data_IF_120244315139
#
_entry.id   IF_120244315139
#
_cell.length_a   1.000
_cell.length_b   1.000
_cell.length_c   1.000
_cell.angle_alpha   90.00
_cell.angle_beta   90.00
_cell.angle_gamma   90.00
#
_symmetry.space_group_name_H-M   'P 1'
#
loop_
_entity.id
_entity.type
_entity.pdbx_description
1 polymer ?
#
# COMPACT_ATOMS: atom_id res chain seq x y z
N UNK A 1 -3.35 -14.73 -4.66
CA UNK A 1 -3.82 -14.18 -5.70
C UNK A 1 -2.84 -13.11 -6.29
N UNK A 2 -2.14 -13.25 -7.22
CA UNK A 2 -1.30 -12.59 -8.41
C UNK A 2 -1.59 -11.35 -8.20
N UNK A 3 -0.97 -10.69 -9.38
CA UNK A 3 -0.61 -9.07 -9.53
C UNK A 3 -1.83 -8.78 -10.00
N UNK A 4 -2.83 -9.50 -11.31
CA UNK A 4 -3.66 -8.98 -12.33
C UNK A 4 -4.94 -9.43 -11.26
N UNK A 5 -4.98 -10.30 -10.68
CA UNK A 5 -6.23 -10.39 -9.49
C UNK A 5 -6.33 -9.15 -8.57
N UNK A 6 -5.22 -8.91 -7.65
CA UNK A 6 -5.39 -7.98 -6.68
C UNK A 6 -5.67 -6.57 -7.66
N UNK A 7 -5.28 -6.37 -8.80
CA UNK A 7 -5.44 -5.20 -9.53
C UNK A 7 -7.26 -5.14 -9.45
N UNK A 8 -7.36 -5.98 -10.03
CA UNK A 8 -9.13 -6.23 -10.15
C UNK A 8 -9.94 -5.89 -9.29
N UNK A 9 -9.20 -6.95 -8.04
CA UNK A 9 -10.13 -6.48 -6.87
C UNK A 9 -10.24 -5.24 -6.02
N UNK A 10 -8.77 -4.37 -6.51
CA UNK A 10 -8.46 -3.19 -5.99
C UNK A 10 -9.25 -2.07 -6.98
N UNK A 11 -9.41 -2.64 -7.96
CA UNK A 11 -10.42 -1.00 -8.66
C UNK A 11 -11.78 -1.68 -8.61
N UNK A 12 -12.58 -2.65 -7.78
CA UNK A 12 -13.45 -2.78 -7.60
C UNK A 12 -14.22 -2.38 -5.92
N UNK A 13 -12.88 -2.42 -5.55
CA UNK A 13 -13.66 -2.22 -3.92
C UNK A 13 -12.81 -0.99 -3.44
N UNK A 14 -11.92 -0.52 -4.14
CA UNK A 14 -11.28 1.20 -3.70
C UNK A 14 -11.63 1.86 -5.01
N UNK A 15 -12.87 2.05 -5.88
CA UNK A 15 -12.65 2.96 -7.12
C UNK A 15 -12.04 4.41 -6.89
N UNK A 16 -11.36 4.62 -8.49
CA UNK A 16 -10.90 5.83 -8.29
C UNK A 16 -9.58 6.20 -7.12
N UNK A 17 -8.52 4.54 -7.06
CA UNK A 17 -8.03 4.90 -6.27
C UNK A 17 -6.23 5.59 -7.29
N UNK A 18 -6.14 5.23 -8.48
CA UNK A 18 -4.81 5.51 -9.23
C UNK A 18 -3.78 4.86 -8.97
N UNK A 19 -4.18 3.69 -8.93
CA UNK A 19 -3.30 2.95 -8.54
C UNK A 19 -2.65 1.64 -9.20
N UNK A 20 -1.59 1.28 -9.47
CA UNK A 20 -1.37 -0.13 -10.39
C UNK A 20 -0.27 -1.02 -9.68
N UNK A 21 -1.07 -2.71 -9.53
CA UNK A 21 -0.01 -3.61 -9.04
C UNK A 21 1.11 -3.75 -9.89
N UNK A 22 2.10 -2.97 -9.38
CA UNK A 22 3.21 -3.32 -10.79
C UNK A 22 3.70 -5.06 -10.73
N UNK A 23 4.42 -5.39 -9.01
CA UNK A 23 4.40 -6.83 -8.96
C UNK A 23 3.95 -7.45 -7.44
N UNK A 24 3.86 -8.73 -7.57
CA UNK A 24 3.41 -9.50 -6.05
C UNK A 24 4.38 -10.24 -5.92
N UNK A 25 5.14 -10.59 -4.83
CA UNK A 25 5.70 -12.06 -4.65
C UNK A 25 5.36 -12.45 -3.14
N UNK A 26 5.51 -13.36 -2.88
CA UNK A 26 5.68 -14.26 -1.47
C UNK A 26 6.00 -13.09 -0.60
N UNK A 27 4.97 -12.22 0.52
CA UNK A 27 5.34 -10.90 1.63
C UNK A 27 5.58 -9.61 0.90
N UNK A 28 5.45 -9.60 -0.42
CA UNK A 28 6.04 -8.48 -1.01
C UNK A 28 4.81 -7.92 -2.17
N UNK A 29 4.84 -6.58 -2.28
CA UNK A 29 4.33 -6.27 -3.38
C UNK A 29 4.14 -4.68 -3.68
N UNK A 30 4.46 -4.57 -5.19
CA UNK A 30 5.06 -3.06 -5.43
C UNK A 30 4.18 -2.33 -6.06
N UNK A 31 3.55 -0.86 -5.35
CA UNK A 31 2.51 -0.54 -6.48
C UNK A 31 3.22 1.03 -6.88
N UNK A 32 2.47 1.60 -7.97
CA UNK A 32 2.87 2.67 -8.28
C UNK A 32 1.33 3.45 -8.49
N UNK A 33 1.56 4.72 -7.88
CA UNK A 33 0.85 5.74 -8.13
C UNK A 33 0.82 6.94 -8.66
N UNK A 34 -0.56 6.61 -9.48
CA UNK A 34 -0.09 7.54 -10.31
C UNK A 34 -0.81 9.02 -9.94
N UNK A 35 0.12 10.29 -10.07
CA UNK A 35 -0.01 11.41 -9.41
C UNK A 35 -0.77 12.18 -10.63
N UNK A 36 -1.92 13.12 -9.38
CA UNK A 36 -2.45 14.04 -10.35
C UNK A 36 -2.86 15.21 -9.42
N UNK A 37 -3.90 16.40 -9.46
CA UNK A 37 -3.48 17.54 -8.99
C UNK A 37 -4.30 17.37 -7.28
N UNK A 38 -5.52 15.81 -7.66
CA UNK A 38 -6.11 15.81 -6.50
C UNK A 38 -5.06 15.19 -5.52
N UNK A 39 -3.78 14.68 -5.47
CA UNK A 39 -2.91 14.25 -4.54
C UNK A 39 -2.12 15.11 -4.05
N UNK A 40 -2.29 16.64 -4.61
CA UNK A 40 -1.24 17.41 -4.21
C UNK A 40 -2.02 18.40 -3.09
N UNK A 41 -1.03 19.43 -2.17
CA UNK A 41 -1.40 20.33 -1.24
C UNK A 41 -0.69 21.57 -1.51
N UNK A 42 -0.95 22.56 -1.29
CA UNK A 42 -0.93 23.58 -1.40
C UNK A 42 0.83 23.83 -1.37
N UNK A 43 0.96 24.58 -2.12
CA UNK A 43 3.00 24.41 -2.93
C UNK A 43 3.44 23.32 -3.90
N UNK A 44 2.14 22.52 -3.99
CA UNK A 44 2.68 21.59 -4.98
C UNK A 44 3.21 20.12 -4.55
N UNK A 45 3.14 19.80 -3.63
CA UNK A 45 3.81 19.05 -2.77
C UNK A 45 3.09 17.40 -2.69
N UNK A 46 3.07 16.08 -2.67
CA UNK A 46 2.58 15.04 -2.32
C UNK A 46 1.81 15.03 -0.89
N UNK A 47 0.46 15.13 -0.71
CA UNK A 47 0.14 15.34 0.30
C UNK A 47 -0.17 13.44 1.36
N UNK A 48 0.04 14.27 2.14
CA UNK A 48 0.56 13.19 3.41
C UNK A 48 -0.88 12.19 3.67
N UNK A 49 -1.63 12.25 3.41
CA UNK A 49 -3.15 11.28 2.91
C UNK A 49 -3.07 10.82 1.79
N UNK A 50 -2.16 11.08 0.87
CA UNK A 50 -2.24 10.05 -0.40
C UNK A 50 -1.05 9.52 -0.11
N UNK A 51 0.43 9.61 0.62
CA UNK A 51 1.24 8.45 0.81
C UNK A 51 0.84 7.48 1.69
N UNK A 52 -0.06 8.09 2.92
CA UNK A 52 -0.73 6.81 3.47
C UNK A 52 -1.70 6.07 2.86
N UNK A 53 -2.49 6.27 2.07
CA UNK A 53 -3.44 5.43 1.30
C UNK A 53 -2.33 4.92 0.64
N UNK A 54 -1.40 5.29 -0.34
CA UNK A 54 -0.34 4.37 -0.94
C UNK A 54 0.53 2.95 0.03
N UNK A 55 0.86 3.65 1.19
CA UNK A 55 0.98 2.48 2.08
C UNK A 55 0.40 1.81 2.50
N UNK A 56 -0.94 1.95 2.71
CA UNK A 56 -2.20 1.13 3.14
C UNK A 56 -2.34 0.09 2.33
N UNK A 57 -2.66 0.42 0.93
CA UNK A 57 -2.96 -0.40 -0.24
C UNK A 57 -1.66 -1.15 -0.43
N UNK A 58 -0.42 -0.64 -0.50
CA UNK A 58 0.55 -1.71 -1.04
C UNK A 58 0.88 -2.63 0.25
N UNK A 59 0.20 -2.79 1.54
CA UNK A 59 0.10 -3.68 2.75
C UNK A 59 -0.89 -4.48 1.99
N UNK A 60 -2.05 -3.93 2.06
CA UNK A 60 -3.02 -5.12 1.66
C UNK A 60 -2.55 -5.54 0.35
N UNK A 61 -2.16 -5.25 -0.64
CA UNK A 61 -1.91 -6.17 -1.68
C UNK A 61 -0.77 -7.32 -1.42
N UNK A 62 0.21 -6.93 -0.42
CA UNK A 62 0.68 -7.97 -0.04
C UNK A 62 0.56 -8.94 0.68
N UNK A 63 -0.35 -8.95 2.21
CA UNK A 63 -1.43 -9.70 2.34
C UNK A 63 -2.35 -10.47 1.64
N UNK A 64 -3.34 -9.72 0.32
CA UNK A 64 -4.15 -10.74 -0.31
C UNK A 64 -3.44 -11.37 -1.39
N UNK A 65 -2.16 -11.19 -1.50
CA UNK A 65 -1.01 -12.18 -2.41
C UNK A 65 -0.56 -13.20 -1.64
N UNK A 66 -0.06 -13.33 -0.06
CA UNK A 66 0.58 -13.81 0.73
C UNK A 66 -0.67 -14.89 1.16
N UNK A 67 -1.81 -14.82 1.80
CA UNK A 67 -2.33 -15.33 2.53
C UNK A 67 -4.01 -15.90 2.04
N UNK A 68 -4.28 -14.61 0.46
CA UNK A 68 -5.26 -15.30 -0.33
C UNK A 68 -6.28 -13.74 0.19
N UNK A 69 -7.62 -14.18 -0.51
CA UNK A 69 -8.59 -13.46 -0.18
C UNK A 69 -8.92 -13.16 1.11
N UNK A 70 -9.05 -12.19 1.89
CA UNK A 70 -8.85 -11.82 3.36
C UNK A 70 -9.92 -10.25 3.11
N UNK A 71 -10.90 -10.23 2.59
CA UNK A 71 -11.62 -8.93 2.59
C UNK A 71 -12.08 -8.39 3.75
N UNK A 72 -12.11 -9.12 5.09
CA UNK A 72 -12.36 -8.20 5.86
C UNK A 72 -11.43 -7.90 7.20
N UNK A 73 -10.09 -7.80 6.67
CA UNK A 73 -8.70 -7.79 6.94
C UNK A 73 -8.84 -6.32 7.10
N UNK A 74 -8.20 -5.88 8.03
CA UNK A 74 -8.52 -4.29 8.64
C UNK A 74 -7.05 -3.68 9.03
N UNK A 75 -6.71 -3.02 8.69
CA UNK A 75 -5.58 -1.82 9.17
C UNK A 75 -5.79 -1.63 10.85
N UNK A 76 -5.24 -1.59 11.19
CA UNK A 76 -5.39 -1.72 12.90
C UNK A 76 -4.37 -0.38 13.60
N UNK A 77 -3.47 -0.01 12.64
CA UNK A 77 -2.31 0.71 12.95
C UNK A 77 -1.57 0.43 11.86
N UNK A 78 -1.52 2.08 11.47
CA UNK A 78 0.11 3.34 10.46
C UNK A 78 0.72 3.82 10.99
N UNK A 79 1.84 3.37 11.22
CA UNK A 79 2.96 4.31 11.58
C UNK A 79 3.99 5.41 10.53
N UNK A 80 3.50 6.22 9.98
CA UNK A 80 4.56 6.82 8.91
C UNK A 80 5.35 8.00 9.16
N UNK A 81 6.24 7.94 8.90
CA UNK A 81 7.35 9.03 9.04
C UNK A 81 7.69 9.42 7.43
N UNK A 82 7.44 11.01 7.52
CA UNK A 82 7.80 11.37 5.78
C UNK A 82 9.21 12.08 6.14
N UNK A 83 10.28 11.55 5.07
CA UNK A 83 11.45 11.89 5.37
C UNK A 83 11.95 12.84 4.62
N UNK A 84 11.20 13.04 3.34
CA UNK A 84 11.52 13.97 2.23
C UNK A 84 10.70 14.54 1.27
N UNK A 85 10.47 15.64 0.55
CA UNK A 85 9.41 16.04 -0.12
C UNK A 85 9.56 15.06 -1.10
N UNK A 86 8.55 14.33 -1.59
CA UNK A 86 8.42 14.13 -3.16
C UNK A 86 8.62 15.15 -4.57
N UNK A 87 8.70 14.47 -5.24
CA UNK A 87 9.35 14.99 -6.87
C UNK A 87 7.61 15.59 -7.15
N UNK A 88 6.76 16.36 -7.51
CA UNK A 88 5.88 16.59 -7.56
C UNK A 88 5.34 16.60 -9.08
N UNK A 89 6.06 16.30 -9.97
CA UNK A 89 5.88 15.60 -11.27
C UNK A 89 5.96 14.21 -11.78
N UNK A 90 6.25 13.42 -10.44
CA UNK A 90 6.71 11.64 -10.22
C UNK A 90 5.39 11.39 -10.05
N UNK A 91 5.48 9.81 -10.37
CA UNK A 91 4.70 9.37 -9.86
C UNK A 91 5.34 8.53 -8.54
N UNK A 92 4.64 8.39 -7.47
CA UNK A 92 5.03 7.46 -6.26
C UNK A 92 4.70 5.93 -6.25
N UNK A 93 5.94 5.33 -5.53
CA UNK A 93 6.13 4.03 -6.13
C UNK A 93 6.40 3.23 -4.25
N UNK A 94 4.59 2.20 -3.42
CA UNK A 94 5.16 1.91 -2.65
C UNK A 94 5.39 0.11 -2.83
N UNK A 95 6.18 0.21 -2.03
CA UNK A 95 7.30 -1.18 -2.01
C UNK A 95 6.88 -1.94 -0.67
N UNK A 96 6.06 -3.02 -0.26
CA UNK A 96 5.70 -3.29 1.19
C UNK A 96 6.09 -4.49 1.33
N UNK A 97 6.59 -4.95 2.32
CA UNK A 97 7.20 -6.36 3.21
C UNK A 97 6.63 -6.78 4.02
N UNK A 98 6.07 -7.98 4.13
CA UNK A 98 5.55 -8.47 5.42
C UNK A 98 6.39 -9.33 6.37
N UNK A 99 6.76 -8.77 7.52
CA UNK A 99 7.80 -8.97 8.38
C UNK A 99 7.29 -10.23 9.41
N UNK A 100 5.67 -10.33 9.73
CA UNK A 100 5.28 -10.99 10.58
C UNK A 100 4.18 -11.58 10.12
N UNK A 101 3.60 -13.16 9.29
CA UNK A 101 2.36 -13.51 9.01
C UNK A 101 1.61 -14.05 10.03
N UNK A 102 0.72 -13.27 10.72
CA UNK A 102 0.10 -14.36 12.05
C UNK A 102 -1.02 -15.03 11.64
N UNK A 103 -1.81 -15.71 12.25
CA UNK A 103 -3.39 -16.02 12.32
C UNK A 103 -4.35 -14.64 12.54
N UNK A 104 -4.08 -13.53 13.43
CA UNK A 104 -4.61 -12.88 13.78
C UNK A 104 -4.32 -11.18 13.46
N UNK A 105 -3.02 -11.50 13.32
CA UNK A 105 -2.04 -10.06 13.25
C UNK A 105 -0.97 -9.91 12.21
N UNK A 106 -1.33 -9.40 11.20
CA UNK A 106 -0.14 -9.25 10.09
C UNK A 106 0.73 -7.66 10.01
N UNK A 107 2.05 -8.26 10.21
CA UNK A 107 3.12 -6.81 10.33
C UNK A 107 3.64 -6.58 9.21
N UNK A 108 4.11 -5.84 8.80
CA UNK A 108 5.02 -4.96 7.88
C UNK A 108 5.24 -4.48 7.92
N UNK A 109 5.89 -3.78 7.03
CA UNK A 109 6.43 -2.61 6.00
C UNK A 109 6.40 -1.70 4.79
N UNK A 110 6.73 -0.48 4.80
CA UNK A 110 6.16 -0.09 3.51
C UNK A 110 7.56 1.11 3.10
N UNK A 111 8.02 1.23 2.11
CA UNK A 111 9.14 2.45 1.93
C UNK A 111 8.21 2.89 0.39
N UNK A 112 8.05 4.14 0.75
CA UNK A 112 7.59 5.14 -0.65
C UNK A 112 8.81 5.91 -1.04
N UNK A 113 8.57 5.63 -2.13
CA UNK A 113 10.00 6.40 -3.64
C UNK A 113 8.92 7.29 -4.68
N UNK A 114 9.98 8.58 -4.90
CA UNK A 114 9.39 9.38 -6.24
C UNK A 114 9.79 7.86 -7.30
N UNK A 115 8.86 7.86 -8.16
CA UNK A 115 9.55 7.28 -9.18
C UNK A 115 11.05 7.71 -9.69
N UNK A 116 11.16 6.00 -9.85
CA UNK A 116 12.66 6.18 -10.43
C UNK A 116 14.14 6.55 -9.45
N UNK A 117 13.94 7.18 -8.66
CA UNK A 117 14.54 7.43 -7.09
C UNK A 117 14.67 6.85 -6.30
N UNK A 118 16.42 6.08 -5.82
CA UNK A 118 16.09 4.94 -5.11
C UNK A 118 16.34 5.55 -3.64
N UNK A 119 15.98 6.89 -3.06
CA UNK A 119 15.95 7.60 -1.85
C UNK A 119 14.40 7.79 -1.58
N UNK A 120 14.45 6.87 -0.29
CA UNK A 120 12.73 7.10 0.00
C UNK A 120 12.34 7.91 0.69
N UNK A 121 11.31 8.41 0.35
CA UNK A 121 10.55 9.69 0.60
C UNK A 121 9.27 10.09 1.94
N UNK A 122 9.49 8.25 2.21
CA UNK A 122 8.95 8.06 3.41
C UNK A 122 8.58 6.70 3.14
N UNK A 123 8.47 6.28 5.06
CA UNK A 123 8.54 4.61 5.34
C UNK A 123 7.35 5.06 6.52
N UNK A 124 6.89 3.87 6.39
CA UNK A 124 5.72 3.01 7.10
C UNK A 124 5.72 1.71 8.06
N UNK A 125 5.29 1.48 9.17
CA UNK A 125 5.09 0.51 9.87
C UNK A 125 3.65 -0.09 9.66
N UNK A 126 2.91 -1.22 9.39
CA UNK A 126 1.38 -1.40 9.28
C UNK A 126 1.13 -2.73 9.77
N UNK A 127 0.35 -2.42 10.66
CA UNK A 127 -0.55 -3.73 11.09
C UNK A 127 -1.65 -3.88 10.92
N UNK A 128 -2.30 -5.35 10.53
CA UNK A 128 -3.51 -5.26 10.21
C UNK A 128 -4.38 -6.69 11.24
N UNK A 129 -5.11 -6.66 11.26
CA UNK A 129 -6.18 -7.24 11.95
C UNK A 129 -6.64 -8.58 11.10
N UNK A 130 -6.76 -9.44 11.18
CA UNK A 130 -7.24 -10.60 10.13
C UNK A 130 -8.44 -11.32 11.24
N UNK A 131 -9.79 -10.97 10.70
CA UNK A 131 -10.76 -11.63 11.59
C UNK A 131 -10.66 -13.19 11.37
N UNK A 132 -11.15 -14.09 12.71
CA UNK A 132 -11.16 -15.32 12.60
C UNK A 132 -12.00 -16.12 10.87
N UNK A 133 -11.69 -17.35 10.61
CA UNK A 133 -12.29 -17.81 9.31
C UNK A 133 -13.46 -17.84 9.21
N UNK A 134 -14.20 -17.93 10.15
CA UNK A 134 -15.77 -18.23 10.19
C UNK A 134 -16.58 -16.81 10.43
N UNK A 135 -15.67 -15.49 10.16
CA UNK A 135 -16.39 -14.20 9.58
C UNK A 135 -15.82 -13.85 8.69
N UNK A 136 -14.78 -14.72 7.74
CA UNK A 136 -14.38 -14.33 6.21
C UNK A 136 -15.53 -14.68 5.17
N UNK A 137 -16.32 -15.72 6.03
CA UNK A 137 -16.83 -16.27 4.40
C UNK A 137 -18.35 -15.12 4.03
#
# INVERSE_FOLDING_TARGET
MNAAEIQTFLEKEFPNHHMKVQSCENRYARILLYIDNSHLRPGGTVSGPSMMLLADLAMYAAILNTVGSVVLAVTTNLNINFLRKPEPKRNLVGESTLMKVGKRLIVGQVNIYSENDPEPVAHATCTYSVPPENFQS
#
